data_IF_293110495591
#
_entry.id   IF_293110495591
#
_cell.length_a   1.000
_cell.length_b   1.000
_cell.length_c   1.000
_cell.angle_alpha   90.00
_cell.angle_beta   90.00
_cell.angle_gamma   90.00
#
_symmetry.space_group_name_H-M   'P 1'
#
loop_
_entity.id
_entity.type
_entity.pdbx_description
1 polymer ?
#
# COMPACT_ATOMS: atom_id res chain seq x y z
N UNK A 1 13.03 25.89 8.59
CA UNK A 1 12.46 25.54 7.65
C UNK A 1 12.65 23.99 7.09
N UNK A 2 11.22 23.06 7.65
CA UNK A 2 11.41 21.66 7.61
C UNK A 2 11.15 21.61 6.51
N UNK A 3 12.18 20.69 6.00
CA UNK A 3 12.65 19.92 4.87
C UNK A 3 10.99 19.28 4.95
N UNK A 4 10.23 19.36 3.61
CA UNK A 4 9.04 18.57 3.77
C UNK A 4 9.24 17.29 3.37
N UNK A 5 8.44 16.35 4.73
CA UNK A 5 8.67 14.83 4.38
C UNK A 5 8.20 14.31 3.51
N UNK A 6 7.08 15.02 2.57
CA UNK A 6 6.78 15.11 1.03
C UNK A 6 8.16 14.80 0.52
N UNK A 7 9.10 16.17 0.22
CA UNK A 7 10.32 16.58 -0.59
C UNK A 7 11.41 14.94 -0.14
N UNK A 8 11.63 14.64 0.96
CA UNK A 8 12.07 13.50 1.41
C UNK A 8 11.92 12.50 1.20
N UNK A 9 10.68 11.93 0.87
CA UNK A 9 10.15 10.70 0.33
C UNK A 9 10.01 10.77 -1.09
N UNK A 10 10.12 11.74 -1.61
CA UNK A 10 9.89 11.91 -3.39
C UNK A 10 11.98 11.79 -3.51
N UNK A 11 12.92 12.44 -2.66
CA UNK A 11 13.96 11.72 -3.31
C UNK A 11 14.38 10.78 -2.99
N UNK A 12 13.68 9.67 -1.96
CA UNK A 12 13.86 8.88 -1.67
C UNK A 12 13.18 7.26 -2.53
N UNK A 13 12.45 8.13 -3.81
CA UNK A 13 11.77 7.67 -4.81
C UNK A 13 10.50 7.05 -4.85
N UNK A 14 9.81 7.29 -3.18
CA UNK A 14 8.79 6.93 -2.51
C UNK A 14 7.41 7.17 -3.11
N UNK A 15 7.72 8.47 -3.57
CA UNK A 15 6.60 9.31 -4.14
C UNK A 15 6.49 9.53 -5.84
N UNK A 16 7.95 8.86 -6.15
CA UNK A 16 7.88 8.88 -7.73
C UNK A 16 6.06 7.98 -8.61
N UNK A 17 6.08 9.12 -9.63
CA UNK A 17 4.38 8.51 -10.22
C UNK A 17 5.11 7.37 -10.96
N UNK A 18 6.20 6.61 -11.39
CA UNK A 18 6.71 5.75 -11.78
C UNK A 18 6.65 4.09 -10.89
N UNK A 19 6.10 4.39 -10.08
CA UNK A 19 5.93 2.63 -8.82
C UNK A 19 5.14 2.20 -9.62
N UNK A 20 5.94 0.34 -9.74
CA UNK A 20 5.06 -0.52 -10.17
C UNK A 20 4.28 -1.33 -9.19
N UNK A 21 4.09 -0.66 -8.44
CA UNK A 21 2.89 -0.90 -7.38
C UNK A 21 1.77 0.45 -6.47
N UNK A 22 0.40 0.08 -6.82
CA UNK A 22 -0.08 1.28 -6.14
C UNK A 22 -1.27 0.48 -5.11
N UNK A 23 -1.15 1.13 -3.87
CA UNK A 23 -2.16 0.81 -2.95
C UNK A 23 -3.40 1.92 -2.40
N UNK A 24 -4.34 1.07 -2.70
CA UNK A 24 -6.08 1.67 -2.02
C UNK A 24 -6.29 1.33 -1.13
N UNK A 25 -7.09 2.03 -0.06
CA UNK A 25 -7.79 1.50 0.91
C UNK A 25 -9.29 2.28 0.58
N UNK A 26 -10.43 1.19 0.87
CA UNK A 26 -11.70 1.63 0.82
C UNK A 26 -12.08 3.36 1.84
N UNK A 27 -10.97 3.37 2.29
CA UNK A 27 -10.88 4.62 3.42
C UNK A 27 -10.11 5.41 2.78
N UNK A 28 -10.59 6.40 2.11
CA UNK A 28 -9.69 7.32 1.41
C UNK A 28 -9.18 8.36 2.28
N UNK A 29 -8.94 8.19 3.30
CA UNK A 29 -9.03 9.47 4.40
C UNK A 29 -7.33 8.32 4.13
N UNK A 30 -7.07 7.31 4.06
CA UNK A 30 -5.72 6.42 4.53
C UNK A 30 -5.11 6.78 3.25
N UNK A 31 -5.22 6.68 1.76
CA UNK A 31 -4.74 6.81 0.58
C UNK A 31 -3.84 8.27 0.46
N UNK A 32 -4.07 9.11 1.51
CA UNK A 32 -3.39 10.26 1.47
C UNK A 32 -1.67 10.19 2.38
N UNK A 33 -2.05 9.56 3.26
CA UNK A 33 -1.10 9.34 4.23
C UNK A 33 -0.29 7.95 4.34
N UNK A 34 -1.52 6.82 3.85
CA UNK A 34 -0.35 5.46 3.89
C UNK A 34 0.17 4.70 2.42
N UNK A 35 1.68 4.45 2.22
CA UNK A 35 1.92 4.53 1.40
C UNK A 35 2.77 3.12 1.32
N UNK A 36 2.77 2.19 0.45
CA UNK A 36 3.42 0.90 0.06
C UNK A 36 4.79 0.92 0.08
N UNK A 37 5.43 -0.24 0.91
CA UNK A 37 6.84 -0.31 0.66
C UNK A 37 6.95 -1.59 -0.17
N UNK A 38 6.50 -2.25 0.12
CA UNK A 38 6.47 -3.72 0.11
C UNK A 38 5.61 -4.57 0.13
N UNK A 39 4.57 -5.56 -1.09
CA UNK A 39 3.97 -6.54 -0.98
C UNK A 39 4.55 -8.36 -0.58
N UNK A 40 4.88 -8.66 0.10
CA UNK A 40 4.69 -10.17 0.09
C UNK A 40 3.86 -10.90 -0.09
N UNK A 41 3.60 -12.29 -0.52
CA UNK A 41 2.36 -13.20 -0.35
C UNK A 41 2.58 -14.54 -0.99
N UNK A 42 1.49 -15.66 -0.27
CA UNK A 42 1.47 -17.08 -0.59
C UNK A 42 0.33 -17.30 -1.65
N UNK A 43 -0.16 -17.73 -2.30
CA UNK A 43 -1.36 -18.51 -2.95
C UNK A 43 -1.09 -19.68 -3.56
N UNK A 44 -2.22 -20.49 -2.60
CA UNK A 44 -1.73 -22.03 -3.30
C UNK A 44 -3.41 -22.46 -3.98
N UNK A 45 -3.35 -23.56 -4.87
CA UNK A 45 -4.76 -23.51 -5.50
C UNK A 45 -5.51 -24.47 -4.46
N UNK A 46 -6.66 -23.73 -4.57
CA UNK A 46 -8.00 -24.06 -3.70
C UNK A 46 -7.69 -23.37 -2.15
N UNK A 47 -6.30 -22.55 -1.31
CA UNK A 47 -6.79 -22.26 -0.24
C UNK A 47 -6.74 -20.88 -0.19
N UNK A 48 -6.59 -20.27 -0.81
CA UNK A 48 -6.94 -18.79 -1.45
C UNK A 48 -5.49 -17.66 -1.32
N UNK A 49 -5.29 -16.48 -1.33
CA UNK A 49 -3.81 -15.86 -1.04
C UNK A 49 -3.70 -15.38 0.49
N UNK A 50 -2.69 -15.09 0.94
CA UNK A 50 -2.61 -14.28 2.06
C UNK A 50 -1.26 -13.48 1.46
N UNK A 51 -1.27 -12.22 1.76
CA UNK A 51 -0.37 -11.19 1.73
C UNK A 51 -0.33 -9.88 2.59
N UNK A 52 0.85 -10.05 2.92
CA UNK A 52 1.81 -9.23 4.08
C UNK A 52 1.76 -7.77 3.54
N UNK A 53 1.67 -6.73 3.75
CA UNK A 53 2.02 -5.14 3.25
C UNK A 53 2.80 -4.50 3.89
N UNK A 54 4.11 -4.10 3.93
CA UNK A 54 4.65 -3.22 4.85
C UNK A 54 4.58 -1.91 4.09
N UNK A 55 3.91 -0.75 4.89
CA UNK A 55 3.13 0.57 4.43
C UNK A 55 4.38 1.62 5.44
N UNK A 56 4.46 2.23 4.77
CA UNK A 56 5.12 3.79 5.66
C UNK A 56 3.93 4.87 5.72
N UNK A 57 4.12 5.53 6.79
CA UNK A 57 2.89 6.57 6.85
C UNK A 57 3.66 7.65 7.25
N UNK A 58 3.26 9.50 6.49
CA UNK A 58 3.19 10.38 6.84
C UNK A 58 2.53 11.02 8.24
N UNK A 59 1.94 9.98 8.89
CA UNK A 59 1.37 10.58 10.27
C UNK A 59 1.37 9.28 10.96
N UNK A 60 2.01 9.72 12.37
CA UNK A 60 2.35 8.97 13.50
C UNK A 60 1.18 8.80 14.56
N UNK A 61 0.04 9.24 13.83
CA UNK A 61 -1.36 9.45 15.12
C UNK A 61 -2.41 8.52 14.11
N UNK A 62 -2.36 7.94 13.31
CA UNK A 62 -3.27 7.06 12.55
C UNK A 62 -3.72 5.97 14.00
N UNK A 63 -4.74 5.89 14.41
CA UNK A 63 -5.16 4.53 15.05
C UNK A 63 -5.26 3.53 14.31
N UNK A 64 -4.35 2.21 14.85
CA UNK A 64 -4.39 1.14 14.41
C UNK A 64 -5.30 -0.08 13.89
N UNK A 65 -6.89 0.30 14.85
CA UNK A 65 -7.76 0.42 14.43
C UNK A 65 -8.19 0.40 13.28
N UNK A 66 -8.10 1.66 13.00
CA UNK A 66 -9.19 2.50 11.76
C UNK A 66 -8.78 1.13 10.66
N UNK A 67 -7.56 0.24 10.66
CA UNK A 67 -6.80 -0.47 9.51
C UNK A 67 -7.34 -1.77 9.52
N UNK A 68 -8.14 -2.22 10.56
CA UNK A 68 -9.04 -3.75 11.09
C UNK A 68 -10.08 -3.45 10.45
N UNK A 69 -10.02 -4.27 9.54
CA UNK A 69 -11.46 -5.07 8.27
C UNK A 69 -11.39 -4.04 6.89
N UNK A 70 -10.80 -3.66 6.77
CA UNK A 70 -10.48 -2.06 5.95
C UNK A 70 -10.57 -3.30 4.57
N UNK A 71 -10.94 -3.06 2.87
CA UNK A 71 -10.59 -3.38 1.83
C UNK A 71 -9.69 -2.70 1.17
N UNK A 72 -8.73 -3.36 0.85
CA UNK A 72 -7.55 -3.29 -0.11
C UNK A 72 -7.21 -3.67 -0.63
N UNK A 73 -6.74 -2.75 -1.99
CA UNK A 73 -6.41 -2.67 -3.25
C UNK A 73 -5.01 -2.68 -4.25
N UNK A 74 -4.29 -3.57 -4.25
CA UNK A 74 -2.83 -3.69 -4.28
C UNK A 74 -2.87 -3.63 -6.38
N UNK A 75 -2.40 -2.95 -6.94
CA UNK A 75 -2.06 -2.78 -8.27
C UNK A 75 -0.97 -2.68 -8.79
N UNK A 76 -0.39 -3.58 -9.84
CA UNK A 76 1.09 -4.15 -10.07
C UNK A 76 0.70 -3.76 -11.72
N UNK A 77 1.96 -3.20 -12.27
CA UNK A 77 2.38 -3.06 -13.18
C UNK A 77 2.98 -4.30 -14.07
N UNK A 78 2.38 -5.48 -14.94
CA UNK A 78 3.18 -6.39 -15.39
C UNK A 78 4.03 -5.96 -16.07
N UNK A 79 5.25 -6.66 -16.98
CA UNK A 79 6.04 -6.31 -17.69
C UNK A 79 5.33 -6.30 -18.86
N UNK A 80 4.38 -6.29 -19.22
CA UNK A 80 3.27 -5.91 -20.65
C UNK A 80 2.62 -4.36 -20.03
N UNK A 81 3.02 -3.88 -19.17
CA UNK A 81 2.15 -2.39 -18.55
C UNK A 81 1.35 -2.55 -18.63
N UNK A 82 0.34 -3.52 -18.28
CA UNK A 82 -0.78 -3.78 -18.07
C UNK A 82 -1.08 -4.22 -16.22
N UNK A 83 -2.21 -3.54 -15.53
CA UNK A 83 -2.38 -3.19 -14.21
C UNK A 83 -3.22 -4.91 -14.05
N UNK A 84 -2.10 -5.79 -12.99
CA UNK A 84 -2.98 -6.62 -11.91
C UNK A 84 -2.92 -6.11 -10.56
N UNK A 85 -4.17 -6.44 -10.58
CA UNK A 85 -5.03 -6.07 -9.24
C UNK A 85 -5.02 -7.24 -8.37
N UNK A 86 -4.47 -6.99 -7.14
CA UNK A 86 -4.86 -7.81 -5.84
C UNK A 86 -5.87 -7.28 -4.93
N UNK A 87 -7.15 -7.84 -4.30
CA UNK A 87 -7.44 -7.15 -3.68
C UNK A 87 -7.76 -8.23 -2.43
N UNK A 88 -8.25 -7.51 -1.05
CA UNK A 88 -8.44 -8.40 0.31
C UNK A 88 -8.91 -7.53 0.87
N UNK A 89 -9.34 -8.43 2.09
CA UNK A 89 -9.46 -7.11 3.59
C UNK A 89 -8.58 -7.78 4.81
N UNK A 90 -7.87 -6.57 5.01
CA UNK A 90 -7.14 -6.29 6.35
C UNK A 90 -7.42 -6.88 7.35
N UNK A 91 -6.65 -8.30 8.31
CA UNK A 91 -7.29 -9.14 8.92
C UNK A 91 -6.49 -8.64 10.21
N UNK A 92 -5.31 -8.89 10.06
CA UNK A 92 -4.03 -8.18 10.93
C UNK A 92 -3.71 -6.94 10.91
N UNK A 93 -2.63 -6.50 11.95
CA UNK A 93 -1.77 -5.65 11.66
C UNK A 93 -0.16 -5.43 12.58
#
# INVERSE_FOLDING_TARGET
>A
MFNNTFQILESVGFLSQHRSVYLQFSDASLNSQVFLQRIDGQHYLNQGMTAELICLSTNAHIPLKTFIGVQVAVDQITDRGSFFRTTGMSLEI
#
